data_IF_423174714756
#
_entry.id   IF_423174714756
#
_cell.length_a   1.000
_cell.length_b   1.000
_cell.length_c   1.000
_cell.angle_alpha   90.00
_cell.angle_beta   90.00
_cell.angle_gamma   90.00
#
_symmetry.space_group_name_H-M   'P 1'
#
loop_
_entity.id
_entity.type
_entity.pdbx_description
1 polymer ?
#
# COMPACT_ATOMS: atom_id res chain seq x y z
N UNK A 1 -6.46 -11.40 30.98
CA UNK A 1 -4.95 -11.41 30.03
C UNK A 1 -5.53 -9.63 28.91
N UNK A 2 -5.46 -8.85 29.06
CA UNK A 2 -5.68 -7.61 28.59
C UNK A 2 -5.68 -7.58 27.30
N UNK A 3 -6.40 -7.23 25.89
CA UNK A 3 -6.05 -8.00 25.02
C UNK A 3 -5.84 -6.15 24.01
N UNK A 4 -4.52 -5.94 23.91
CA UNK A 4 -4.52 -4.90 23.33
C UNK A 4 -4.68 -4.74 21.92
N UNK A 5 -6.07 -4.24 21.10
CA UNK A 5 -6.34 -4.75 20.18
C UNK A 5 -5.93 -3.68 18.87
N UNK A 6 -5.18 -4.46 18.06
CA UNK A 6 -4.76 -3.60 16.92
C UNK A 6 -5.65 -3.81 15.83
N UNK A 7 -5.81 -2.91 15.93
CA UNK A 7 -7.22 -2.81 14.83
C UNK A 7 -5.98 -2.58 13.26
N UNK A 8 -5.85 -3.80 12.47
CA UNK A 8 -5.02 -3.94 11.45
C UNK A 8 -5.95 -4.10 10.38
N UNK A 9 -6.28 -2.63 9.92
CA UNK A 9 -7.41 -2.77 8.93
C UNK A 9 -6.32 -3.20 7.76
N UNK A 10 -6.25 -4.93 7.33
CA UNK A 10 -6.12 -5.30 5.98
C UNK A 10 -7.09 -4.52 4.52
N UNK A 11 -6.70 -3.61 3.88
CA UNK A 11 -6.93 -3.57 3.08
C UNK A 11 -6.80 -4.26 1.79
N UNK A 12 -6.95 -5.16 2.07
CA UNK A 12 -7.40 -6.29 0.86
C UNK A 12 -8.38 -6.39 0.46
N UNK A 13 -8.48 -5.92 -1.29
CA UNK A 13 -9.09 -5.60 -2.35
C UNK A 13 -11.04 -6.47 -2.13
N UNK A 14 -11.27 -5.11 -2.48
CA UNK A 14 -13.17 -5.41 -2.63
C UNK A 14 -13.27 -6.13 -3.43
N UNK A 15 -13.95 -7.58 -3.92
CA UNK A 15 -13.99 -7.96 -5.27
C UNK A 15 -15.35 -7.73 -5.88
N UNK A 16 -15.60 -6.11 -6.46
CA UNK A 16 -16.71 -6.14 -7.88
C UNK A 16 -16.07 -6.86 -8.97
N UNK A 17 -17.13 -7.70 -9.70
CA UNK A 17 -17.14 -8.69 -10.65
C UNK A 17 -15.85 -7.65 -11.58
N UNK A 18 -15.01 -7.73 -12.21
CA UNK A 18 -14.01 -7.28 -13.04
C UNK A 18 -13.19 -6.34 -12.38
N UNK A 19 -12.89 -6.06 -11.10
CA UNK A 19 -12.16 -4.93 -10.34
C UNK A 19 -11.47 -5.55 -9.18
N UNK A 20 -9.90 -5.27 -9.10
CA UNK A 20 -9.50 -6.00 -7.62
C UNK A 20 -8.27 -4.21 -7.34
N UNK A 21 -7.59 -4.36 -6.68
CA UNK A 21 -7.49 -3.02 -5.55
C UNK A 21 -6.54 -3.90 -4.44
N UNK A 22 -5.44 -3.81 -4.18
CA UNK A 22 -4.50 -3.53 -3.11
C UNK A 22 -3.30 -2.37 -2.73
N UNK A 23 -3.28 -1.95 -1.75
CA UNK A 23 -2.56 -1.21 -0.98
C UNK A 23 -1.10 -1.84 -0.82
N UNK A 24 -0.06 -1.24 -1.65
CA UNK A 24 1.20 -1.98 -1.46
C UNK A 24 2.20 -2.11 -0.29
N UNK A 25 1.32 -1.03 1.03
CA UNK A 25 1.69 -1.57 2.15
C UNK A 25 1.36 -2.79 2.73
N UNK A 26 0.20 -3.08 2.54
CA UNK A 26 -0.28 -4.69 2.95
C UNK A 26 -0.03 -5.56 2.55
N UNK A 27 1.19 -6.09 1.39
CA UNK A 27 1.60 -6.82 0.74
C UNK A 27 1.86 -8.09 2.26
N UNK A 28 2.24 -8.95 1.94
CA UNK A 28 2.57 -10.42 3.04
C UNK A 28 3.96 -9.75 3.08
N UNK A 29 4.82 -9.82 1.66
CA UNK A 29 6.32 -9.53 2.25
C UNK A 29 6.97 -8.37 1.09
N UNK A 30 7.31 -7.24 2.26
CA UNK A 30 8.07 -6.30 1.52
C UNK A 30 9.16 -6.33 1.05
N UNK A 31 9.73 -7.27 1.33
CA UNK A 31 11.03 -7.77 0.89
C UNK A 31 11.94 -6.64 1.08
N UNK A 32 13.30 -5.93 -0.11
CA UNK A 32 13.75 -4.95 0.62
C UNK A 32 13.06 -3.31 0.15
N UNK A 33 11.68 -3.60 0.25
CA UNK A 33 11.01 -2.33 0.11
C UNK A 33 10.64 -1.94 1.70
N UNK A 34 10.29 -0.95 1.83
CA UNK A 34 10.22 0.01 3.07
C UNK A 34 8.87 0.80 3.05
N UNK A 35 8.04 0.98 4.09
CA UNK A 35 7.24 1.47 4.68
C UNK A 35 7.71 3.49 4.71
N UNK A 36 6.65 4.09 3.96
CA UNK A 36 7.29 5.64 3.78
C UNK A 36 6.16 6.60 4.45
N UNK A 37 5.99 7.27 4.85
CA UNK A 37 4.99 8.51 5.10
C UNK A 37 4.86 9.58 4.96
N UNK A 38 5.77 10.52 3.87
CA UNK A 38 6.42 11.45 4.02
C UNK A 38 4.90 12.11 3.05
N UNK A 39 4.13 11.32 2.35
CA UNK A 39 3.17 12.24 1.62
C UNK A 39 1.89 11.09 1.89
N UNK A 40 1.83 10.76 3.11
CA UNK A 40 0.26 10.49 3.39
C UNK A 40 -1.09 11.56 3.75
N UNK A 41 -0.49 12.86 3.62
CA UNK A 41 -1.91 13.59 3.66
C UNK A 41 -2.00 14.11 1.97
N UNK A 42 -1.52 13.39 0.78
CA UNK A 42 -1.85 13.09 -0.65
C UNK A 42 -2.62 11.96 -0.73
N UNK A 43 -2.09 11.03 -0.70
CA UNK A 43 -1.84 9.61 -0.27
C UNK A 43 -3.14 8.84 0.62
N UNK A 44 -3.87 9.17 1.99
CA UNK A 44 -4.13 8.80 2.41
C UNK A 44 -4.06 7.29 3.27
N UNK A 45 -3.24 6.95 2.66
CA UNK A 45 -2.09 6.10 3.36
C UNK A 45 -1.01 6.15 3.10
N UNK A 46 0.00 5.47 4.05
CA UNK A 46 1.13 4.86 3.98
C UNK A 46 1.20 4.29 2.30
N UNK A 47 3.02 4.17 1.42
CA UNK A 47 3.43 3.91 0.27
C UNK A 47 4.33 3.17 0.66
N UNK A 48 4.79 2.11 -0.02
CA UNK A 48 6.31 1.36 0.12
C UNK A 48 7.14 1.72 -1.22
N UNK A 49 8.37 1.98 -1.01
CA UNK A 49 9.35 2.49 -1.18
C UNK A 49 10.79 1.39 -1.40
N UNK A 50 11.59 1.31 -2.58
CA UNK A 50 12.84 0.49 -3.09
C UNK A 50 13.89 1.13 -2.67
N UNK A 51 14.21 1.10 -1.55
CA UNK A 51 15.52 2.25 -0.65
C UNK A 51 16.70 0.95 -0.74
N UNK A 52 17.15 1.24 -2.10
CA UNK A 52 18.46 -0.06 -2.01
C UNK A 52 19.66 0.92 -2.29
N UNK A 53 20.27 2.39 -2.57
CA UNK A 53 21.10 3.20 -2.58
C UNK A 53 21.48 2.89 -3.79
N UNK A 54 20.91 2.67 -5.11
CA UNK A 54 21.39 2.31 -6.12
C UNK A 54 21.61 1.03 -6.68
N UNK A 55 21.34 0.14 -5.67
CA UNK A 55 21.12 -1.35 -5.78
C UNK A 55 19.98 -1.90 -5.64
N UNK A 56 19.02 -2.90 -6.42
CA UNK A 56 17.45 -3.17 -7.03
C UNK A 56 17.29 -4.25 -5.55
N UNK A 57 16.51 -4.17 -4.89
CA UNK A 57 16.19 -4.46 -3.75
C UNK A 57 15.30 -5.91 -4.25
N UNK A 58 15.11 -6.86 -2.94
CA UNK A 58 14.10 -7.83 -3.07
C UNK A 58 12.71 -7.52 -3.26
N UNK A 59 12.08 -8.52 -4.24
CA UNK A 59 10.94 -7.84 -4.25
C UNK A 59 9.80 -8.07 -3.33
N UNK A 60 8.71 -6.82 -3.15
CA UNK A 60 7.94 -6.96 -2.82
C UNK A 60 6.78 -8.32 -3.16
N UNK A 61 6.30 -8.48 -2.27
CA UNK A 61 5.36 -9.95 -2.71
C UNK A 61 3.57 -9.86 -2.16
N UNK A 62 2.91 -10.19 -3.02
CA UNK A 62 1.21 -11.01 -1.92
C UNK A 62 0.63 -11.47 -2.92
N UNK A 63 0.09 -12.56 -2.64
CA UNK A 63 -0.91 -13.39 -3.05
C UNK A 63 -2.12 -13.17 -3.31
N UNK A 64 -2.55 -12.95 -4.76
CA UNK A 64 -4.63 -12.40 -5.12
C UNK A 64 -4.68 -13.74 -5.64
N UNK A 65 -6.63 -13.72 -5.55
CA UNK A 65 -7.02 -14.35 -6.26
C UNK A 65 -8.18 -13.43 -7.05
N UNK A 66 -7.97 -13.57 -7.86
CA UNK A 66 -8.87 -12.93 -9.27
C UNK A 66 -10.39 -13.38 -9.27
N UNK A 67 -11.55 -12.55 -9.47
CA UNK A 67 -12.67 -12.94 -9.32
C UNK A 67 -13.31 -14.28 -10.90
N UNK A 68 -12.56 -13.83 -11.35
CA UNK A 68 -12.74 -14.20 -13.17
C UNK A 68 -11.32 -14.30 -13.83
N UNK A 69 -11.31 -15.12 -14.90
CA UNK A 69 -10.52 -15.47 -16.01
C UNK A 69 -10.69 -14.44 -17.13
N UNK A 70 -9.49 -13.61 -17.99
CA UNK A 70 -9.72 -12.87 -18.91
C UNK A 70 -8.68 -12.09 -19.19
N UNK A 71 -8.62 -11.46 -19.97
CA UNK A 71 -7.55 -9.44 -20.46
C UNK A 71 -7.78 -8.94 -19.13
N UNK A 72 -7.12 -8.20 -18.42
CA UNK A 72 -6.73 -7.86 -17.02
C UNK A 72 -6.14 -6.54 -17.20
N UNK A 73 -6.34 -5.30 -17.31
CA UNK A 73 -5.34 -4.07 -17.17
C UNK A 73 -5.26 -3.35 -16.18
N UNK A 74 -3.94 -3.40 -15.95
CA UNK A 74 -3.18 -2.59 -14.84
C UNK A 74 -2.68 -1.34 -14.21
N UNK A 75 -2.81 -0.59 -13.64
CA UNK A 75 -2.57 0.66 -13.06
C UNK A 75 -1.81 0.38 -11.61
N UNK A 76 -0.74 1.04 -11.85
CA UNK A 76 0.04 1.38 -10.67
C UNK A 76 0.14 2.89 -9.80
N UNK A 77 -0.39 3.43 -8.48
CA UNK A 77 -0.33 4.34 -8.23
C UNK A 77 0.78 4.75 -7.92
N UNK A 78 1.72 5.77 -8.34
CA UNK A 78 3.11 5.72 -8.65
C UNK A 78 3.60 7.17 -8.64
N UNK A 79 4.93 7.67 -8.70
CA UNK A 79 5.13 8.68 -9.00
C UNK A 79 6.89 9.07 -9.48
N UNK A 80 7.54 9.85 -10.61
CA UNK A 80 8.70 9.85 -10.47
C UNK A 80 9.26 10.91 -9.34
N UNK A 81 9.56 10.62 -8.35
CA UNK A 81 10.32 11.60 -7.51
C UNK A 81 11.48 12.16 -7.81
N UNK A 82 12.13 12.08 -8.79
CA UNK A 82 13.27 12.93 -9.37
C UNK A 82 12.56 13.84 -10.59
N UNK A 83 11.59 13.55 -11.01
CA UNK A 83 11.23 14.49 -11.86
C UNK A 83 11.15 16.11 -11.35
N UNK A 84 11.04 16.32 -10.46
CA UNK A 84 10.81 18.04 -9.41
C UNK A 84 12.25 18.52 -9.87
N UNK A 85 13.47 17.43 -10.26
CA UNK A 85 15.23 18.11 -10.15
C UNK A 85 15.50 17.70 -11.79
N UNK A 86 15.13 16.33 -12.44
CA UNK A 86 15.56 16.46 -14.00
C UNK A 86 14.41 15.39 -14.20
N UNK A 87 13.72 16.40 -15.34
CA UNK A 87 12.83 15.53 -16.23
C UNK A 87 13.09 14.49 -16.85
N UNK A 88 12.51 13.80 -17.10
CA UNK A 88 12.46 12.88 -18.25
C UNK A 88 13.83 11.67 -17.90
N UNK A 89 14.10 11.17 -16.85
CA UNK A 89 15.22 10.80 -16.44
C UNK A 89 15.00 9.93 -15.14
N UNK A 90 14.13 9.13 -15.13
CA UNK A 90 13.43 8.82 -13.55
C UNK A 90 14.50 7.86 -13.13
N UNK A 91 15.05 7.61 -11.76
CA UNK A 91 15.90 6.93 -10.88
C UNK A 91 14.77 5.91 -10.68
N UNK A 92 13.78 5.76 -9.86
CA UNK A 92 13.38 4.96 -8.90
C UNK A 92 12.08 4.41 -10.05
N UNK A 93 12.90 3.56 -10.72
CA UNK A 93 11.77 2.51 -11.54
C UNK A 93 12.05 1.23 -11.37
N UNK A 94 10.64 0.43 -11.18
CA UNK A 94 9.96 -0.87 -11.01
C UNK A 94 9.47 -1.53 -12.23
N UNK A 95 8.93 -2.66 -11.63
CA UNK A 95 7.58 -3.39 -12.63
C UNK A 95 6.57 -3.73 -11.70
N UNK A 96 5.65 -4.08 -12.22
CA UNK A 96 4.05 -4.99 -11.69
C UNK A 96 4.86 -6.50 -12.45
N UNK A 97 4.27 -7.69 -11.26
CA UNK A 97 4.97 -9.16 -12.14
C UNK A 97 4.07 -9.45 -11.54
N UNK A 98 2.92 -10.85 -12.65
CA UNK A 98 2.15 -11.30 -11.49
C UNK A 98 2.95 -13.19 -12.49
N UNK A 99 3.09 -14.18 -11.30
CA UNK A 99 3.44 -15.17 -11.29
C UNK A 99 4.94 -15.17 -12.24
N UNK A 100 6.16 -13.99 -12.07
CA UNK A 100 7.18 -14.15 -12.54
C UNK A 100 7.01 -13.41 -14.41
N UNK A 101 6.09 -13.24 -14.63
CA UNK A 101 5.71 -12.29 -15.80
C UNK A 101 5.74 -10.68 -15.80
N UNK A 102 6.37 -9.87 -16.21
CA UNK A 102 6.31 -8.47 -16.02
C UNK A 102 5.43 -8.33 -17.20
N UNK A 103 4.30 -7.28 -16.39
CA UNK A 103 3.43 -6.02 -17.52
C UNK A 103 4.37 -5.27 -18.12
N UNK A 104 4.07 -4.53 -19.60
CA UNK A 104 4.03 -4.31 -20.26
C UNK A 104 5.63 -3.21 -19.94
N UNK A 105 4.87 -2.13 -19.06
CA UNK A 105 4.75 -0.55 -19.08
C UNK A 105 6.35 -0.92 -17.64
N UNK A 106 7.18 -0.11 -17.36
CA UNK A 106 8.13 0.11 -16.44
C UNK A 106 7.42 1.29 -15.79
N UNK A 107 7.28 1.60 -14.60
CA UNK A 107 6.80 2.33 -13.56
C UNK A 107 7.64 3.54 -12.60
N UNK A 108 7.20 4.53 -12.11
CA UNK A 108 7.81 5.17 -12.11
C UNK A 108 8.26 6.38 -12.66
N UNK A 109 7.43 6.39 -13.77
CA UNK A 109 7.86 7.63 -15.05
C UNK A 109 6.90 8.34 -15.56
N UNK A 110 5.96 8.54 -14.40
CA UNK A 110 4.68 9.27 -15.11
C UNK A 110 4.60 10.93 -14.71
N UNK A 111 5.81 11.59 -13.92
CA UNK A 111 6.13 12.88 -13.65
C UNK A 111 6.05 12.94 -11.58
N UNK A 112 5.82 14.52 -11.46
CA UNK A 112 6.31 14.37 -10.34
C UNK A 112 4.97 14.32 -9.18
N UNK A 113 4.01 14.26 -9.61
CA UNK A 113 2.74 13.52 -8.46
C UNK A 113 2.87 12.37 -9.01
N UNK A 114 1.81 12.39 -7.59
CA UNK A 114 1.09 11.17 -7.40
C UNK A 114 0.32 10.74 -8.19
N UNK A 115 0.25 9.56 -9.31
CA UNK A 115 -1.01 9.54 -9.73
C UNK A 115 -0.89 7.63 -10.53
N UNK A 116 -2.19 7.49 -11.42
CA UNK A 116 -2.28 6.09 -11.84
C UNK A 116 -1.38 5.94 -12.82
N UNK A 117 -0.40 5.03 -13.11
CA UNK A 117 0.25 5.12 -14.34
C UNK A 117 -0.08 3.85 -14.97
N UNK A 118 -0.46 2.97 -16.30
CA UNK A 118 -0.97 2.18 -16.53
C UNK A 118 0.68 1.10 -17.17
N UNK A 119 0.49 -0.40 -16.52
CA UNK A 119 1.55 -1.15 -16.44
C UNK A 119 1.17 -1.96 -17.36
N UNK A 120 0.24 -2.15 -17.91
CA UNK A 120 -0.30 -2.89 -19.28
C UNK A 120 -1.28 -3.63 -18.97
N UNK A 121 -1.61 -4.71 -20.04
CA UNK A 121 -2.22 -5.59 -19.71
C UNK A 121 -2.09 -7.18 -20.18
N UNK A 122 -2.71 -8.04 -19.04
CA UNK A 122 -2.40 -9.20 -19.35
C UNK A 122 -3.58 -10.58 -18.97
N UNK A 123 -3.34 -11.42 -19.90
CA UNK A 123 -4.51 -12.60 -19.94
C UNK A 123 -4.32 -13.16 -18.39
N UNK A 124 -5.60 -13.41 -17.54
CA UNK A 124 -4.93 -13.56 -15.86
C UNK A 124 -6.18 -14.83 -15.84
N UNK A 125 -5.95 -15.75 -14.85
CA UNK A 125 -6.65 -16.77 -14.43
C UNK A 125 -7.72 -16.93 -13.48
N UNK A 126 -8.75 -16.38 -13.03
CA UNK A 126 -9.32 -16.27 -11.63
C UNK A 126 -9.62 -17.39 -11.52
N UNK A 127 -9.94 -17.46 -9.84
CA UNK A 127 -9.95 -18.43 -9.06
C UNK A 127 -8.82 -18.88 -8.36
N UNK A 128 -7.93 -18.95 -9.00
CA UNK A 128 -6.41 -19.56 -8.87
C UNK A 128 -5.58 -18.17 -7.76
N UNK A 129 -4.70 -18.78 -6.85
CA UNK A 129 -3.86 -18.07 -6.72
C UNK A 129 -2.71 -17.66 -6.98
N UNK A 130 -2.89 -16.44 -7.99
CA UNK A 130 -1.23 -15.54 -8.17
C UNK A 130 -0.54 -14.89 -7.40
N UNK A 131 0.72 -15.11 -7.83
CA UNK A 131 1.71 -14.63 -7.11
C UNK A 131 1.83 -12.68 -7.43
N UNK A 132 1.04 -11.81 -6.79
CA UNK A 132 1.91 -10.74 -7.55
C UNK A 132 3.09 -9.78 -6.66
N UNK A 133 4.05 -9.58 -7.04
CA UNK A 133 5.14 -8.64 -6.98
C UNK A 133 5.53 -7.26 -7.31
N UNK A 134 6.57 -6.56 -6.60
CA UNK A 134 6.51 -5.28 -7.36
C UNK A 134 8.38 -5.52 -7.33
N UNK A 135 8.67 -5.49 -8.49
CA UNK A 135 10.55 -5.57 -9.18
C UNK A 135 10.83 -4.66 -9.24
N UNK A 136 11.63 -4.42 -8.07
CA UNK A 136 12.66 -3.08 -8.40
C UNK A 136 13.75 -2.82 -9.47
N UNK A 137 13.67 -2.07 -9.89
CA UNK A 137 14.84 -2.32 -11.49
C UNK A 137 15.80 -1.58 -10.92
N UNK A 138 16.46 -0.37 -10.04
CA UNK A 138 17.42 0.61 -9.59
C UNK A 138 17.48 0.94 -8.23
N UNK A 139 16.92 0.61 -7.22
CA UNK A 139 16.94 0.34 -5.68
C UNK A 139 17.14 2.33 -4.75
N UNK A 140 16.71 3.39 -6.21
CA UNK A 140 16.99 4.21 -6.20
C UNK A 140 15.45 5.20 -5.84
N UNK A 141 14.52 4.27 -4.47
CA UNK A 141 13.42 5.06 -4.40
C UNK A 141 12.56 5.16 -5.09
N UNK A 142 12.34 3.40 -5.92
CA UNK A 142 10.76 3.78 -7.08
C UNK A 142 9.44 3.63 -5.96
N UNK A 143 8.64 4.40 -5.78
CA UNK A 143 8.03 4.25 -4.60
C UNK A 143 6.02 3.56 -5.79
N UNK A 144 5.75 2.69 -4.78
CA UNK A 144 4.51 2.20 -5.06
C UNK A 144 3.29 2.47 -3.58
N UNK A 145 2.20 3.21 -4.29
CA UNK A 145 0.93 3.19 -3.24
C UNK A 145 0.17 1.90 -3.09
N UNK A 146 -0.53 1.48 -4.51
CA UNK A 146 -1.54 0.74 -4.52
C UNK A 146 -1.61 0.29 -6.24
N UNK A 147 -2.16 -1.11 -6.37
CA UNK A 147 -2.03 -1.69 -7.53
C UNK A 147 -3.86 -1.55 -8.04
N UNK A 148 -4.39 -1.38 -9.10
CA UNK A 148 -5.32 -1.71 -9.15
C UNK A 148 -5.54 -2.49 -10.53
N UNK A 149 -6.56 -3.53 -10.77
CA UNK A 149 -6.31 -4.07 -11.94
C UNK A 149 -7.74 -4.40 -12.06
N UNK A 150 -8.05 -4.25 -13.32
CA UNK A 150 -9.76 -4.27 -14.25
C UNK A 150 -9.74 -4.90 -15.63
N UNK A 151 -11.16 -5.75 -15.66
CA UNK A 151 -11.34 -6.43 -17.18
C UNK A 151 -11.63 -5.12 -17.83
N UNK A 152 -11.83 -4.09 -17.86
CA UNK A 152 -12.81 -2.90 -18.47
C UNK A 152 -11.47 -2.17 -18.97
N UNK A 153 -11.11 -1.88 -20.30
CA UNK A 153 -10.22 -0.99 -20.18
C UNK A 153 -10.50 0.18 -20.02
N UNK A 154 -11.86 1.06 -20.32
CA UNK A 154 -12.36 1.90 -20.32
C UNK A 154 -12.03 2.62 -18.69
N UNK A 155 -12.51 1.42 -17.70
CA UNK A 155 -12.22 1.73 -16.08
C UNK A 155 -11.01 2.54 -15.46
N UNK A 156 -10.30 3.51 -16.07
CA UNK A 156 -9.59 4.17 -15.83
C UNK A 156 -9.40 4.87 -14.16
N UNK A 157 -8.89 4.48 -13.82
CA UNK A 157 -8.32 4.68 -12.17
C UNK A 157 -8.49 6.23 -11.86
N UNK A 158 -8.76 7.11 -11.00
CA UNK A 158 -8.93 8.60 -10.32
C UNK A 158 -8.51 8.42 -9.53
N UNK A 159 -7.39 9.77 -9.43
CA UNK A 159 -6.77 10.17 -8.51
C UNK A 159 -7.62 11.22 -7.68
N UNK A 160 -8.66 10.41 -7.03
CA UNK A 160 -9.71 11.00 -5.83
C UNK A 160 -9.77 10.16 -4.91
N UNK A 161 -10.12 10.52 -3.65
CA UNK A 161 -10.43 9.94 -2.44
C UNK A 161 -11.79 9.57 -2.41
N UNK A 162 -12.62 9.61 -3.44
CA UNK A 162 -14.22 8.89 -4.24
C UNK A 162 -13.52 7.14 -4.29
N UNK A 163 -12.74 7.75 -5.29
CA UNK A 163 -12.43 6.24 -6.33
C UNK A 163 -12.11 5.19 -5.17
N UNK A 164 -10.90 6.08 -4.69
CA UNK A 164 -9.78 5.48 -2.95
C UNK A 164 -10.69 4.34 -2.07
N UNK A 165 -12.28 5.16 -1.71
CA UNK A 165 -12.98 4.80 -0.99
C UNK A 165 -13.76 3.56 -2.03
N UNK A 166 -14.30 3.89 -2.93
CA UNK A 166 -15.15 2.94 -3.57
C UNK A 166 -14.19 1.67 -3.69
N UNK A 167 -12.92 1.86 -4.50
CA UNK A 167 -11.91 0.68 -4.71
C UNK A 167 -11.54 0.07 -3.38
N UNK A 168 -11.63 0.12 -2.50
CA UNK A 168 -10.64 -0.46 -1.34
C UNK A 168 -11.51 -0.97 -0.82
N UNK A 169 -13.38 -0.39 -0.51
CA UNK A 169 -14.20 -1.39 0.38
C UNK A 169 -14.05 -0.99 1.63
N UNK A 170 -13.73 0.09 1.85
CA UNK A 170 -13.21 0.35 3.25
C UNK A 170 -14.78 1.23 3.62
N UNK A 171 -15.74 0.08 4.25
CA UNK A 171 -16.69 1.04 5.33
C UNK A 171 -16.43 1.14 6.27
N UNK A 172 -16.87 2.46 7.23
CA UNK A 172 -16.96 2.59 8.17
C UNK A 172 -17.49 1.63 9.16
N UNK A 173 -16.31 1.09 9.86
CA UNK A 173 -17.28 0.16 10.41
C UNK A 173 -17.55 0.78 12.10
N UNK A 174 -18.62 0.66 12.80
CA UNK A 174 -18.58 0.80 14.09
C UNK A 174 -18.15 0.29 14.94
N UNK A 175 -17.34 0.33 16.20
CA UNK A 175 -17.16 -0.65 17.26
C UNK A 175 -17.61 0.07 18.65
N UNK A 176 -18.61 -1.04 18.73
CA UNK A 176 -19.60 -0.57 20.19
C UNK A 176 -18.81 -1.42 20.64
N UNK A 177 -17.19 -1.26 21.30
CA UNK A 177 -17.13 -2.10 21.97
C UNK A 177 -16.86 -0.61 23.23
N UNK A 178 -17.13 -1.31 24.54
CA UNK A 178 -16.61 0.06 25.30
C UNK A 178 -15.19 -0.51 26.16
N UNK A 179 -14.72 0.94 26.01
CA UNK A 179 -13.31 0.71 26.29
C UNK A 179 -13.56 1.79 27.56
N UNK A 180 -12.13 1.71 28.77
CA UNK A 180 -12.02 2.40 29.60
C UNK A 180 -11.33 3.76 29.52
N UNK A 181 -10.35 3.52 28.59
CA UNK A 181 -9.83 4.71 27.91
C UNK A 181 -9.74 4.65 26.34
N UNK A 182 -9.61 5.36 25.63
CA UNK A 182 -9.21 6.03 24.17
C UNK A 182 -7.97 6.65 24.04
N UNK A 183 -6.94 6.58 22.99
CA UNK A 183 -6.05 6.98 22.79
C UNK A 183 -5.94 7.36 21.57
N UNK A 184 -6.23 8.53 20.93
CA UNK A 184 -6.00 8.96 19.71
C UNK A 184 -4.64 9.32 19.23
N UNK A 185 -3.64 8.24 18.42
CA UNK A 185 -2.41 8.60 18.04
C UNK A 185 -1.30 8.02 18.67
N UNK A 186 -1.29 6.76 17.98
CA UNK A 186 0.50 5.89 17.95
C UNK A 186 1.59 6.34 18.20
N UNK A 187 1.80 7.46 18.45
CA UNK A 187 3.36 8.42 18.22
C UNK A 187 3.67 7.59 19.78
N UNK A 188 4.87 7.54 19.88
CA UNK A 188 5.58 7.36 21.45
C UNK A 188 4.66 7.78 22.74
N UNK A 189 4.10 8.85 22.79
CA UNK A 189 3.10 9.18 23.64
C UNK A 189 1.98 8.42 23.70
N UNK A 190 1.63 8.53 22.90
CA UNK A 190 0.01 7.36 22.83
C UNK A 190 0.56 5.96 23.07
N UNK A 191 1.80 5.43 22.27
CA UNK A 191 1.94 4.17 22.75
C UNK A 191 2.24 3.88 24.26
N UNK A 192 3.07 4.64 24.63
CA UNK A 192 3.39 4.41 26.27
C UNK A 192 2.57 4.79 27.33
N UNK A 193 1.40 5.71 27.03
CA UNK A 193 0.08 5.86 27.63
C UNK A 193 -0.77 4.18 27.83
N UNK A 194 -0.59 3.78 26.58
CA UNK A 194 -1.68 2.82 26.00
C UNK A 194 -0.87 1.40 26.76
N UNK A 195 -0.05 1.38 26.91
CA UNK A 195 1.30 0.29 27.67
C UNK A 195 0.64 -0.05 28.90
N UNK A 196 0.80 2.14 29.36
CA UNK A 196 0.72 1.86 31.41
C UNK A 196 -0.18 1.47 31.79
N UNK A 197 -1.46 2.42 31.01
CA UNK A 197 -3.06 1.63 31.18
C UNK A 197 -3.23 0.32 31.06
N UNK A 198 -2.56 -0.35 30.24
CA UNK A 198 -2.78 -1.75 29.83
C UNK A 198 -1.76 -2.68 31.39
N UNK A 199 -0.99 -1.98 31.71
CA UNK A 199 0.04 -2.45 33.06
C UNK A 199 -0.95 -2.50 33.95
N UNK A 200 -1.74 -1.66 34.32
CA UNK A 200 -2.83 -0.99 35.35
C UNK A 200 -3.97 -1.77 35.03
N UNK A 201 -4.29 -2.38 34.73
CA UNK A 201 -5.29 -3.54 34.42
C UNK A 201 -6.81 -2.59 33.46
N UNK A 202 -6.55 -1.67 32.80
CA UNK A 202 -7.38 -0.86 32.18
C UNK A 202 -7.57 -1.51 30.67
N UNK A 203 -8.91 -1.09 30.09
CA UNK A 203 -9.25 -1.90 29.02
C UNK A 203 -8.80 -0.49 28.18
N UNK A 204 -8.36 -0.53 27.30
CA UNK A 204 -7.63 0.62 26.44
C UNK A 204 -7.68 -0.03 24.70
N UNK A 205 -8.36 0.83 23.85
CA UNK A 205 -8.63 1.42 22.42
C UNK A 205 -7.07 2.20 22.15
N UNK A 206 -5.59 2.08 21.47
CA UNK A 206 -5.44 2.97 21.04
C UNK A 206 -5.74 2.70 19.72
N UNK A 207 -6.29 3.93 19.03
CA UNK A 207 -6.21 4.51 17.61
C UNK A 207 -4.95 5.28 16.71
N UNK A 208 -4.23 4.20 15.53
CA UNK A 208 -3.51 4.76 14.56
C UNK A 208 -3.61 4.48 13.45
N UNK A 209 -3.26 5.85 12.45
CA UNK A 209 -3.84 5.63 11.26
C UNK A 209 -2.40 5.03 10.61
N UNK A 210 -1.32 4.97 11.24
CA UNK A 210 0.05 4.24 10.81
C UNK A 210 -0.11 3.34 10.69
N UNK A 211 0.90 2.06 9.80
CA UNK A 211 1.16 0.90 9.82
C UNK A 211 2.17 0.52 11.54
N UNK A 212 2.75 1.39 11.75
CA UNK A 212 3.69 0.87 12.84
C UNK A 212 3.61 1.85 14.35
N UNK A 213 3.35 1.43 15.43
CA UNK A 213 3.40 2.13 16.35
C UNK A 213 4.90 2.76 16.70
N UNK A 214 4.67 4.22 17.25
CA UNK A 214 5.83 4.51 17.86
C UNK A 214 6.38 6.18 17.40
N UNK A 215 6.06 6.52 16.31
CA UNK A 215 6.08 7.92 15.26
C UNK A 215 7.78 7.38 15.41
N UNK A 216 8.25 9.37 15.72
CA UNK A 216 9.68 9.22 15.47
C UNK A 216 10.72 8.26 15.95
N UNK A 217 9.98 7.45 16.92
CA UNK A 217 11.27 6.50 17.50
C UNK A 217 10.69 4.84 16.92
N UNK A 218 9.96 5.03 15.74
CA UNK A 218 10.09 3.81 14.68
C UNK A 218 10.28 3.48 14.16
N UNK A 219 10.58 2.33 13.09
CA UNK A 219 11.28 2.42 11.86
C UNK A 219 10.34 3.00 10.69
N UNK A 220 9.75 3.86 11.02
CA UNK A 220 9.31 4.79 9.80
C UNK A 220 9.78 5.92 9.89
N UNK A 221 10.49 6.72 10.72
CA UNK A 221 11.89 7.70 10.07
C UNK A 221 13.07 6.90 9.90
N UNK A 222 13.65 6.94 8.89
CA UNK A 222 15.46 6.64 8.73
C UNK A 222 15.98 7.86 8.29
#
# INVERSE_FOLDING_TARGET
INRLIRCKIRRIGVFKVGRFFAEAESFENLGGWVVDQQSMNIMGSSYIMAHGLGSPVANAVTHIKLPESGKWYAYVRTRDWTAVWKRGTPAGTFKLMIDDVGFENTLGTNGEEWDWQYAGAMELEGGKTLRMSLRDLTGFNGRCDAVFLTTDKNDIPKNTEEFRREVSGVTAEEDETLYDMVVCGGGIAGTCMALAAVREGINVCLIQDRPVLGGCNSSEIK
#
